data_IF_831605013061
#
_entry.id   IF_831605013061
#
_cell.length_a   1.000
_cell.length_b   1.000
_cell.length_c   1.000
_cell.angle_alpha   90.00
_cell.angle_beta   90.00
_cell.angle_gamma   90.00
#
_symmetry.space_group_name_H-M   'P 1'
#
loop_
_entity.id
_entity.type
_entity.pdbx_description
1 polymer ?
#
# COMPACT_ATOMS: atom_id res chain seq x y z
N UNK A 1 11.24 -5.64 29.10
CA UNK A 1 11.59 -5.29 27.93
C UNK A 1 11.05 -5.63 26.15
N UNK A 2 10.57 -4.62 25.51
CA UNK A 2 9.79 -5.24 24.04
C UNK A 2 10.71 -6.45 23.78
N UNK A 3 10.78 -7.56 23.57
CA UNK A 3 11.53 -8.82 23.26
C UNK A 3 11.53 -8.37 21.67
N UNK A 4 12.84 -7.97 20.85
CA UNK A 4 13.15 -8.01 19.39
C UNK A 4 12.45 -8.36 18.05
N UNK A 5 11.23 -7.10 18.09
CA UNK A 5 10.41 -7.27 17.44
C UNK A 5 10.67 -6.18 16.75
N UNK A 6 11.45 -4.78 16.93
CA UNK A 6 11.75 -3.84 15.93
C UNK A 6 12.69 -4.62 15.23
N UNK A 7 12.12 -3.70 13.88
CA UNK A 7 13.15 -3.50 12.87
C UNK A 7 13.53 -2.46 12.43
N UNK A 8 13.32 -1.60 13.31
CA UNK A 8 13.69 -0.09 13.13
C UNK A 8 15.27 0.19 13.95
N UNK A 9 16.32 1.08 13.78
CA UNK A 9 17.17 1.27 14.21
C UNK A 9 16.88 3.06 14.50
N UNK A 10 17.65 3.36 15.72
CA UNK A 10 17.81 4.51 16.80
C UNK A 10 18.10 5.68 15.45
N UNK A 11 17.75 6.75 15.64
CA UNK A 11 17.56 8.23 14.79
C UNK A 11 18.75 9.14 15.18
N UNK A 12 19.50 8.70 16.70
CA UNK A 12 20.44 9.12 17.50
C UNK A 12 21.60 9.73 16.58
N UNK A 13 21.73 8.83 15.59
CA UNK A 13 23.30 9.13 15.08
C UNK A 13 23.20 10.48 13.86
N UNK A 14 22.09 10.41 13.60
CA UNK A 14 21.15 11.64 13.07
C UNK A 14 21.12 12.42 13.08
N UNK A 15 20.53 12.38 14.76
CA UNK A 15 20.47 13.98 15.47
C UNK A 15 21.45 14.62 15.80
N UNK A 16 22.56 14.08 16.32
CA UNK A 16 23.65 14.52 16.48
C UNK A 16 24.73 14.81 15.48
N UNK A 17 24.49 14.56 14.57
CA UNK A 17 25.49 14.59 13.40
C UNK A 17 25.92 16.04 13.06
N UNK A 18 27.07 16.60 12.68
CA UNK A 18 26.80 18.29 12.53
C UNK A 18 26.97 17.79 10.47
N UNK A 19 26.82 16.83 9.67
CA UNK A 19 26.93 17.38 8.71
C UNK A 19 25.21 16.97 8.34
N UNK A 20 24.96 17.20 6.52
CA UNK A 20 23.68 17.13 6.15
C UNK A 20 23.79 16.35 4.84
N UNK A 21 22.20 15.89 5.42
CA UNK A 21 22.30 15.03 4.32
C UNK A 21 22.07 13.50 4.53
N UNK A 22 22.37 12.54 4.18
CA UNK A 22 21.99 10.79 3.90
C UNK A 22 23.31 10.59 5.20
N UNK A 23 23.24 10.62 6.42
CA UNK A 23 24.61 10.32 7.59
C UNK A 23 24.97 8.76 7.41
N UNK A 24 23.84 8.15 7.24
CA UNK A 24 23.71 6.43 7.10
C UNK A 24 23.65 5.63 6.19
N UNK A 25 24.61 5.32 4.83
CA UNK A 25 24.22 4.93 3.80
C UNK A 25 23.72 4.07 3.70
N UNK A 26 23.02 3.10 5.44
CA UNK A 26 22.39 1.86 4.63
C UNK A 26 20.69 2.02 4.52
N UNK A 27 20.56 3.60 4.89
CA UNK A 27 19.35 3.89 4.95
C UNK A 27 18.61 4.86 3.45
N UNK A 28 18.46 3.66 2.95
CA UNK A 28 18.81 3.85 1.58
C UNK A 28 17.26 3.60 0.76
N UNK A 29 16.41 3.21 1.73
CA UNK A 29 15.16 2.54 1.37
C UNK A 29 14.12 2.65 2.73
N UNK A 30 12.76 2.77 2.29
CA UNK A 30 11.73 2.21 3.62
C UNK A 30 10.48 1.64 2.91
N UNK A 31 10.40 0.75 3.81
CA UNK A 31 9.07 -0.50 3.59
C UNK A 31 7.67 0.13 4.28
N UNK A 32 6.95 0.26 3.64
CA UNK A 32 5.78 0.51 4.25
C UNK A 32 4.80 -0.52 3.83
N UNK A 33 3.66 -0.40 4.71
CA UNK A 33 2.54 -1.33 4.72
C UNK A 33 1.23 -1.35 5.06
N UNK A 34 -0.04 -1.56 4.60
CA UNK A 34 -1.35 -1.45 4.74
C UNK A 34 -1.74 -2.87 4.83
N UNK A 35 -2.56 -3.26 5.51
CA UNK A 35 -4.00 -4.51 5.97
C UNK A 35 -4.77 -4.05 5.65
N UNK A 36 -5.65 -3.39 6.87
CA UNK A 36 -6.82 -3.40 7.17
C UNK A 36 -7.36 -1.55 7.33
N UNK A 37 -7.72 -1.00 6.96
CA UNK A 37 -7.95 0.44 7.95
C UNK A 37 -9.16 0.44 8.21
N UNK A 38 -10.60 -0.07 7.36
CA UNK A 38 -12.25 0.17 8.20
C UNK A 38 -12.48 -1.36 7.56
N UNK A 39 -14.14 -0.90 8.26
CA UNK A 39 -14.90 -1.95 7.17
C UNK A 39 -15.32 -1.73 6.13
N UNK A 40 -16.56 -2.30 5.38
CA UNK A 40 -16.45 -1.93 3.84
C UNK A 40 -16.35 -2.21 2.89
N UNK A 41 -15.37 -3.46 2.94
CA UNK A 41 -14.79 -4.54 1.91
C UNK A 41 -15.34 -5.92 1.77
N UNK A 42 -15.96 -6.46 1.06
CA UNK A 42 -16.22 -7.55 1.01
C UNK A 42 -15.23 -8.22 -0.25
N UNK A 43 -15.27 -9.48 0.01
CA UNK A 43 -15.03 -10.68 -1.04
C UNK A 43 -15.25 -12.05 -1.21
N UNK A 44 -16.30 -12.35 -1.77
CA UNK A 44 -17.56 -13.14 -1.66
C UNK A 44 -18.20 -12.70 -0.41
N UNK A 45 -18.61 -14.25 0.49
CA UNK A 45 -19.33 -13.96 1.60
C UNK A 45 -18.47 -13.82 2.55
N UNK A 46 -17.05 -13.33 2.72
CA UNK A 46 -16.38 -12.27 3.80
C UNK A 46 -16.51 -11.15 3.54
N UNK A 47 -16.92 -10.71 4.75
CA UNK A 47 -17.08 -9.45 5.03
C UNK A 47 -16.00 -8.96 6.21
N UNK A 48 -15.49 -7.46 5.30
CA UNK A 48 -14.79 -6.65 6.32
C UNK A 48 -13.00 -7.38 6.47
N UNK A 49 -13.17 -7.55 4.99
CA UNK A 49 -11.75 -8.29 4.57
C UNK A 49 -10.51 -6.98 4.44
N UNK A 50 -8.88 -7.62 4.63
CA UNK A 50 -7.73 -6.88 4.22
C UNK A 50 -7.87 -6.24 3.01
N UNK A 51 -7.19 -5.24 2.53
CA UNK A 51 -6.42 -4.55 1.42
C UNK A 51 -5.32 -4.63 1.38
N UNK A 52 -4.48 -6.19 1.50
CA UNK A 52 -2.81 -5.83 1.60
C UNK A 52 -1.94 -5.22 1.02
N UNK A 53 -1.48 -4.81 1.17
CA UNK A 53 -0.28 -3.98 0.13
C UNK A 53 1.16 -3.71 1.08
N UNK A 54 1.95 -3.74 0.12
CA UNK A 54 3.59 -3.38 0.61
C UNK A 54 4.31 -2.95 -0.20
N UNK A 55 4.79 -2.29 0.19
CA UNK A 55 5.94 -0.88 -0.42
C UNK A 55 7.62 -0.79 -0.22
N UNK A 56 8.29 -0.67 -1.06
CA UNK A 56 9.43 -0.14 -1.01
C UNK A 56 9.58 1.32 -1.50
N UNK A 57 10.04 2.12 -1.01
CA UNK A 57 10.46 3.33 -1.42
C UNK A 57 11.81 3.67 -1.29
N UNK A 58 12.65 4.11 -2.35
CA UNK A 58 14.41 4.11 -2.23
C UNK A 58 14.18 6.07 -2.84
N UNK A 59 15.36 6.65 -3.26
CA UNK A 59 15.35 7.87 -3.58
C UNK A 59 14.79 8.53 -5.09
N UNK A 60 14.64 7.12 -5.85
CA UNK A 60 14.11 6.75 -7.12
C UNK A 60 12.13 6.87 -7.29
N UNK A 61 12.96 5.44 -6.85
CA UNK A 61 11.31 4.58 -6.97
C UNK A 61 10.65 4.39 -5.64
N UNK A 62 9.03 4.46 -6.01
CA UNK A 62 8.33 4.09 -5.49
C UNK A 62 7.47 2.58 -5.82
N UNK A 63 8.13 1.18 -5.36
CA UNK A 63 7.57 -0.16 -5.99
C UNK A 63 6.41 -0.06 -4.91
N UNK A 64 5.02 -0.88 -5.27
CA UNK A 64 4.01 -1.40 -4.46
C UNK A 64 3.69 -2.73 -4.74
N UNK A 65 3.55 -3.75 -3.64
CA UNK A 65 3.26 -4.82 -4.25
C UNK A 65 1.53 -5.36 -3.40
N UNK A 66 0.70 -5.54 -4.29
CA UNK A 66 -0.67 -5.54 -3.95
C UNK A 66 -0.85 -7.17 -3.87
N UNK A 67 -1.24 -7.34 -2.86
CA UNK A 67 -1.52 -8.76 -1.92
C UNK A 67 -2.62 -9.75 -3.06
N UNK A 68 -4.02 -8.98 -3.30
CA UNK A 68 -5.57 -9.06 -2.88
C UNK A 68 -5.77 -8.02 -4.34
N UNK A 69 -4.87 -8.14 -4.94
CA UNK A 69 -5.46 -7.17 -6.40
C UNK A 69 -7.05 -7.25 -6.96
N UNK A 70 -7.70 -8.12 -6.62
CA UNK A 70 -9.04 -8.29 -7.12
C UNK A 70 -9.84 -7.72 -6.52
N UNK A 71 -9.26 -6.96 -4.86
CA UNK A 71 -9.97 -6.72 -3.97
C UNK A 71 -10.09 -5.22 -4.49
N UNK A 72 -11.60 -4.23 -3.84
CA UNK A 72 -11.46 -3.25 -3.76
C UNK A 72 -10.81 -2.35 -2.68
N UNK A 73 -9.27 -1.35 -3.08
CA UNK A 73 -8.83 -0.41 -2.12
C UNK A 73 -9.30 0.31 -1.42
N UNK A 74 -10.32 0.82 -1.67
CA UNK A 74 -10.92 2.15 -0.48
C UNK A 74 -12.56 1.27 -0.38
N UNK A 75 -12.73 0.34 -0.07
CA UNK A 75 -13.51 -0.49 0.26
C UNK A 75 -14.81 -0.36 -1.09
N UNK A 76 -15.48 -1.55 -0.93
CA UNK A 76 -16.58 -1.82 -2.41
C UNK A 76 -17.64 -0.50 -2.47
N UNK A 77 -17.76 0.08 -3.96
CA UNK A 77 -18.47 0.75 -4.50
C UNK A 77 -20.17 0.73 -4.10
N UNK A 78 -20.28 -0.34 -4.12
CA UNK A 78 -21.58 -0.95 -3.37
C UNK A 78 -22.05 -0.65 -2.43
N UNK A 79 -21.14 -0.21 -1.28
CA UNK A 79 -21.33 -0.05 0.29
C UNK A 79 -20.63 2.03 0.07
N UNK A 80 -20.66 2.40 -1.21
CA UNK A 80 -20.34 3.75 -0.82
C UNK A 80 -18.94 4.16 -0.56
N UNK A 81 -17.47 3.20 -0.82
CA UNK A 81 -16.19 3.19 -0.55
C UNK A 81 -15.91 3.95 1.04
N UNK A 82 -16.13 2.97 1.66
CA UNK A 82 -16.38 3.00 3.07
C UNK A 82 -14.85 3.61 3.93
N UNK A 83 -13.70 2.65 2.90
CA UNK A 83 -12.35 3.11 3.72
C UNK A 83 -11.90 4.36 3.10
N UNK A 84 -12.74 5.18 2.65
CA UNK A 84 -12.65 6.64 2.46
C UNK A 84 -13.53 7.81 2.92
N UNK A 85 -13.19 8.92 3.89
CA UNK A 85 -14.31 9.38 4.34
C UNK A 85 -14.87 10.47 3.81
N UNK A 86 -15.74 10.56 4.37
CA UNK A 86 -17.29 11.32 3.35
C UNK A 86 -16.54 13.15 2.44
N UNK A 87 -16.38 13.84 1.51
CA UNK A 87 -15.76 15.19 1.41
C UNK A 87 -16.37 15.35 0.01
N UNK A 88 -16.20 16.90 -0.16
CA UNK A 88 -16.61 17.33 -1.36
C UNK A 88 -15.91 16.85 -2.57
N UNK A 89 -14.66 16.45 -2.68
CA UNK A 89 -13.44 15.82 -2.99
C UNK A 89 -14.06 14.16 -3.44
N UNK A 90 -14.55 13.71 -2.54
CA UNK A 90 -14.73 12.27 -2.53
C UNK A 90 -16.43 12.00 -3.68
N UNK A 91 -17.01 13.13 -3.41
CA UNK A 91 -18.33 13.36 -3.63
C UNK A 91 -18.17 13.48 -5.80
N UNK A 92 -17.35 14.82 -5.68
CA UNK A 92 -16.68 15.22 -7.19
C UNK A 92 -16.10 13.81 -7.58
N UNK A 93 -15.34 13.47 -7.48
CA UNK A 93 -14.36 12.44 -7.83
C UNK A 93 -15.53 10.99 -8.38
N UNK A 94 -16.82 10.39 -7.38
CA UNK A 94 -17.58 9.46 -7.47
C UNK A 94 -18.65 10.11 -8.92
N UNK A 95 -19.12 10.84 -8.70
CA UNK A 95 -19.68 11.73 -10.32
C UNK A 95 -18.68 11.43 -11.46
N UNK A 96 -18.06 11.35 -11.17
CA UNK A 96 -17.04 11.29 -12.99
C UNK A 96 -17.61 9.88 -13.52
N UNK A 97 -17.85 8.72 -12.68
CA UNK A 97 -18.07 7.40 -13.28
C UNK A 97 -18.62 7.85 -14.79
N UNK A 98 -19.56 8.77 -14.23
CA UNK A 98 -20.75 9.26 -16.01
C UNK A 98 -19.50 9.95 -16.91
N UNK A 99 -18.85 10.33 -16.66
CA UNK A 99 -17.92 10.82 -18.05
C UNK A 99 -16.84 9.94 -18.53
N UNK A 100 -17.05 9.29 -19.37
CA UNK A 100 -15.90 8.70 -19.90
C UNK A 100 -14.75 9.36 -20.11
N UNK A 101 -14.61 10.67 -20.29
CA UNK A 101 -12.93 11.37 -20.75
C UNK A 101 -12.60 11.55 -19.04
N UNK A 102 -13.14 11.94 -17.71
CA UNK A 102 -12.91 12.18 -16.78
C UNK A 102 -12.85 10.79 -15.76
N UNK A 103 -13.26 9.38 -16.55
CA UNK A 103 -13.44 8.26 -15.29
C UNK A 103 -12.11 7.99 -15.21
N UNK A 104 -11.12 8.45 -15.80
CA UNK A 104 -9.61 7.95 -15.19
C UNK A 104 -9.15 8.55 -13.78
N UNK A 105 -9.75 9.59 -13.23
CA UNK A 105 -9.51 10.09 -12.03
C UNK A 105 -10.12 9.41 -11.28
N UNK A 106 -11.78 8.72 -11.24
CA UNK A 106 -12.40 8.13 -10.55
C UNK A 106 -11.47 6.40 -10.06
N UNK A 107 -10.92 5.88 -11.32
CA UNK A 107 -10.52 5.03 -11.66
C UNK A 107 -8.89 4.68 -10.79
N UNK A 108 -8.19 6.26 -10.86
CA UNK A 108 -7.05 6.45 -10.04
C UNK A 108 -7.22 6.55 -8.61
N UNK A 109 -8.24 7.27 -8.40
CA UNK A 109 -8.59 7.68 -6.85
C UNK A 109 -9.22 5.67 -5.89
N UNK A 110 -10.18 5.53 -6.53
CA UNK A 110 -10.95 4.00 -6.14
C UNK A 110 -10.91 2.99 -6.85
N UNK A 111 -10.05 2.75 -7.95
CA UNK A 111 -9.98 1.60 -9.11
C UNK A 111 -9.74 0.45 -8.45
N UNK A 112 -9.89 -0.52 -8.62
CA UNK A 112 -8.84 -1.93 -8.55
C UNK A 112 -7.32 -1.72 -8.87
N UNK A 113 -6.45 -2.12 -8.08
CA UNK A 113 -5.31 -1.58 -8.30
C UNK A 113 -4.46 -3.02 -9.29
N UNK A 114 -3.46 -2.97 -10.19
CA UNK A 114 -2.79 -3.59 -10.46
C UNK A 114 -2.03 -4.76 -9.40
N UNK A 115 -1.19 -6.25 -9.33
CA UNK A 115 -0.68 -6.82 -8.55
C UNK A 115 0.58 -5.86 -8.50
N UNK A 116 1.33 -4.96 -9.27
CA UNK A 116 2.59 -4.37 -9.18
C UNK A 116 2.34 -3.34 -9.72
N UNK A 117 2.93 -2.30 -8.66
CA UNK A 117 3.21 -0.81 -9.32
C UNK A 117 4.36 -0.27 -8.96
N UNK A 118 4.92 0.60 -10.04
CA UNK A 118 6.34 1.44 -10.03
C UNK A 118 6.27 2.94 -10.80
N UNK A 119 6.40 3.53 -9.55
CA UNK A 119 6.29 5.09 -9.82
C UNK A 119 7.77 5.66 -9.74
N UNK A 120 8.20 6.36 -10.46
CA UNK A 120 9.48 7.45 -10.82
C UNK A 120 8.89 8.39 -9.67
N UNK A 121 9.73 8.11 -8.82
CA UNK A 121 9.40 9.37 -7.44
C UNK A 121 10.18 10.95 -7.96
N UNK A 122 11.18 10.62 -8.81
CA UNK A 122 11.94 12.41 -9.02
C UNK A 122 11.10 12.67 -9.77
N UNK A 123 10.47 12.11 -11.32
CA UNK A 123 9.77 12.15 -12.71
C UNK A 123 8.63 12.59 -12.62
N UNK A 124 7.76 11.42 -11.71
CA UNK A 124 6.27 12.12 -11.07
C UNK A 124 6.15 11.17 -9.48
N UNK A 125 6.71 12.64 -8.79
CA UNK A 125 6.24 12.71 -7.56
C UNK A 125 4.95 12.47 -7.16
N UNK A 126 3.67 12.69 -8.21
CA UNK A 126 2.61 12.93 -7.58
C UNK A 126 2.10 11.52 -7.82
N UNK A 127 3.14 10.31 -8.74
CA UNK A 127 2.60 8.96 -8.67
C UNK A 127 1.44 8.64 -9.79
N UNK A 128 1.11 9.59 -10.68
CA UNK A 128 0.47 9.38 -11.85
C UNK A 128 0.49 8.07 -13.21
N UNK A 129 1.81 7.81 -13.07
CA UNK A 129 2.15 7.12 -14.25
C UNK A 129 2.88 5.71 -13.84
N UNK A 130 1.92 4.42 -13.81
CA UNK A 130 2.12 2.98 -13.10
C UNK A 130 2.96 2.60 -13.98
N UNK A 131 4.76 2.70 -13.99
CA UNK A 131 5.56 2.21 -14.79
C UNK A 131 5.95 0.81 -14.82
N UNK A 132 5.04 0.20 -13.74
CA UNK A 132 5.05 -1.66 -13.82
C UNK A 132 4.64 -1.93 -15.12
N UNK A 133 4.01 -2.27 -16.23
CA UNK A 133 4.25 -2.50 -17.53
C UNK A 133 5.01 -2.16 -18.20
N UNK A 134 6.24 -1.33 -18.06
CA UNK A 134 7.38 -1.13 -19.00
C UNK A 134 8.39 -2.11 -18.62
N UNK A 135 8.52 -2.69 -20.53
CA UNK A 135 9.27 -3.99 -20.44
C UNK A 135 10.71 -3.48 -20.06
N UNK A 136 11.02 -2.16 -20.33
CA UNK A 136 12.14 -1.62 -20.41
C UNK A 136 12.65 -1.47 -18.37
N UNK A 137 11.66 -1.57 -17.85
CA UNK A 137 11.73 -1.63 -16.13
C UNK A 137 11.74 -2.74 -15.56
N UNK A 138 11.19 -3.54 -16.50
CA UNK A 138 10.86 -4.99 -15.40
C UNK A 138 12.16 -5.56 -14.84
N UNK A 139 12.86 -5.58 -14.99
CA UNK A 139 14.63 -5.82 -13.99
C UNK A 139 14.57 -5.24 -12.48
N UNK A 140 13.97 -3.85 -13.11
CA UNK A 140 13.98 -3.06 -12.04
C UNK A 140 12.75 -3.49 -11.08
N UNK A 141 11.61 -3.63 -11.45
CA UNK A 141 10.45 -4.38 -10.68
C UNK A 141 10.47 -5.62 -9.89
N UNK A 142 11.81 -6.48 -10.67
CA UNK A 142 11.59 -7.73 -10.27
C UNK A 142 13.11 -7.59 -9.11
N UNK A 143 13.73 -6.60 -9.34
CA UNK A 143 15.04 -6.26 -8.20
C UNK A 143 14.22 -5.99 -6.87
N UNK A 144 13.40 -4.91 -6.85
CA UNK A 144 12.61 -4.51 -5.85
C UNK A 144 12.02 -5.40 -5.44
N UNK A 145 10.58 -6.07 -5.96
CA UNK A 145 10.09 -7.08 -5.46
C UNK A 145 11.12 -8.22 -4.27
N UNK A 146 12.11 -8.72 -5.59
CA UNK A 146 13.01 -9.31 -4.35
C UNK A 146 13.44 -8.97 -3.03
N UNK A 147 14.22 -7.52 -3.27
CA UNK A 147 14.63 -6.63 -1.88
C UNK A 147 13.47 -7.05 -1.20
N UNK A 148 12.43 -5.90 -1.11
CA UNK A 148 11.36 -5.94 -0.14
C UNK A 148 10.50 -7.73 0.44
N UNK A 149 10.10 -8.68 -0.59
CA UNK A 149 9.68 -9.57 -0.62
C UNK A 149 11.24 -10.27 1.11
N UNK A 150 12.53 -10.23 0.52
CA UNK A 150 13.45 -10.82 1.11
C UNK A 150 13.78 -10.24 2.75
N UNK A 151 13.37 -8.56 2.71
CA UNK A 151 13.40 -7.77 4.23
C UNK A 151 12.11 -8.39 5.06
N UNK A 152 11.03 -8.48 4.26
CA UNK A 152 9.60 -8.82 4.99
C UNK A 152 9.91 -10.21 5.86
N UNK A 153 10.38 -11.12 4.47
CA UNK A 153 10.27 -12.54 5.38
C UNK A 153 11.74 -12.46 6.32
N UNK A 154 12.62 -11.94 6.15
CA UNK A 154 13.51 -11.46 7.30
C UNK A 154 12.63 -11.17 8.61
N UNK A 155 11.69 -10.32 8.36
CA UNK A 155 11.17 -9.52 9.31
C UNK A 155 9.60 -10.38 9.97
N UNK A 156 9.43 -11.67 9.39
CA UNK A 156 7.81 -12.37 9.59
C UNK A 156 7.13 -12.42 9.24
N UNK A 157 6.61 -11.35 8.10
CA UNK A 157 5.67 -10.87 7.80
C UNK A 157 4.39 -11.66 6.76
N UNK A 158 3.59 -12.58 7.45
CA UNK A 158 2.43 -13.22 7.39
C UNK A 158 2.35 -13.42 5.73
N UNK A 159 2.02 -12.09 4.69
CA UNK A 159 1.92 -11.54 3.44
C UNK A 159 2.98 -12.78 2.71
N UNK A 160 4.08 -12.33 2.93
CA UNK A 160 5.25 -13.04 1.90
C UNK A 160 5.53 -14.68 2.33
N UNK A 161 4.77 -14.83 3.74
CA UNK A 161 5.22 -16.31 4.69
C UNK A 161 4.03 -17.14 3.70
N UNK A 162 2.31 -16.68 3.14
CA UNK A 162 1.74 -17.27 2.80
C UNK A 162 0.49 -17.67 3.83
N UNK A 163 0.65 -17.06 5.13
CA UNK A 163 -0.06 -16.79 6.28
C UNK A 163 -0.91 -15.85 6.40
N UNK A 164 -1.45 -14.99 5.29
CA UNK A 164 -1.69 -14.03 4.89
C UNK A 164 -3.27 -14.06 5.47
N UNK A 165 -4.09 -14.82 5.78
CA UNK A 165 -5.64 -15.25 5.45
C UNK A 165 -5.66 -15.01 7.19
N UNK A 166 -4.87 -14.76 8.21
CA UNK A 166 -5.09 -14.74 9.18
C UNK A 166 -5.54 -13.27 9.73
N UNK A 167 -5.39 -12.16 8.46
CA UNK A 167 -5.57 -10.87 8.80
C UNK A 167 -6.91 -10.98 8.17
N UNK A 168 -7.59 -11.77 7.42
CA UNK A 168 -9.00 -11.76 6.70
C UNK A 168 -10.10 -12.13 7.92
N UNK A 169 -9.55 -13.36 8.66
CA UNK A 169 -10.68 -13.88 9.63
C UNK A 169 -10.61 -13.03 11.15
N UNK A 170 -9.86 -12.37 11.54
CA UNK A 170 -10.09 -11.78 12.29
C UNK A 170 -11.37 -10.41 12.37
N UNK A 171 -11.93 -10.94 13.45
CA UNK A 171 -13.19 -10.09 13.68
C UNK A 171 -13.08 -8.45 13.65
N UNK A 172 -13.86 -7.79 13.06
CA UNK A 172 -13.57 -6.27 13.22
C UNK A 172 -13.92 -5.72 14.63
N UNK A 173 -13.37 -5.25 15.22
CA UNK A 173 -13.76 -4.76 16.78
C UNK A 173 -15.15 -3.63 16.43
N UNK A 174 -15.09 -3.21 15.51
CA UNK A 174 -16.88 -1.99 15.30
C UNK A 174 -17.68 -3.15 14.89
N UNK A 175 -17.71 -4.12 14.73
CA UNK A 175 -18.47 -5.29 14.43
C UNK A 175 -19.14 -6.11 15.89
N UNK A 176 -18.59 -5.90 16.74
CA UNK A 176 -18.90 -6.27 18.10
C UNK A 176 -19.74 -4.92 19.00
N UNK A 177 -19.58 -3.66 18.52
CA UNK A 177 -20.35 -2.97 19.73
C UNK A 177 -21.89 -2.48 18.73
N UNK A 178 -22.17 -3.74 18.05
CA UNK A 178 -23.74 -3.00 17.79
C UNK A 178 -24.51 -4.26 18.27
N UNK A 179 -25.37 -4.34 19.30
CA UNK A 179 -26.57 -4.99 20.02
C UNK A 179 -27.81 -5.09 18.96
#
# INVERSE_FOLDING_TARGET
PLDDQMTGSSFLPQLVASDSGRIDARRDHTILGKERHDIGRTDGELLSVAYPSRALRNDQYLYIRNFESHRWPVGNPEYGLLNCDGSPTKTFLTNLTHDPAEKKWYDMSFGKRPKEQLFDMQNDPDCVEDLAGDPALAETVNKLWLQLKTELKAQGDPRVLGEGEIFDVRECFRLRVRP
#
